data_IF_410892260236
#
_entry.id   IF_410892260236
#
_cell.length_a   1.000
_cell.length_b   1.000
_cell.length_c   1.000
_cell.angle_alpha   90.00
_cell.angle_beta   90.00
_cell.angle_gamma   90.00
#
_symmetry.space_group_name_H-M   'P 1'
#
loop_
_entity.id
_entity.type
_entity.pdbx_description
1 polymer ?
#
# COMPACT_ATOMS: atom_id res chain seq x y z
N UNK A 1 -18.47 8.25 -7.80
CA UNK A 1 -18.70 6.71 -7.60
C UNK A 1 -18.34 6.06 -8.55
N UNK A 2 -16.92 5.58 -8.52
CA UNK A 2 -16.26 4.56 -9.57
C UNK A 2 -16.45 3.51 -8.86
N UNK A 3 -16.90 2.59 -9.98
CA UNK A 3 -16.95 1.25 -9.79
C UNK A 3 -15.90 0.66 -9.91
N UNK A 4 -15.35 -0.09 -9.16
CA UNK A 4 -13.81 -1.22 -9.77
C UNK A 4 -14.87 -2.10 -10.39
N UNK A 5 -14.69 -2.40 -11.90
CA UNK A 5 -14.89 -3.80 -12.88
C UNK A 5 -14.95 -4.55 -11.84
N UNK A 6 -16.12 -5.43 -11.15
CA UNK A 6 -15.63 -6.91 -10.51
C UNK A 6 -15.20 -7.82 -11.95
N UNK A 7 -13.93 -7.78 -12.54
CA UNK A 7 -13.40 -8.75 -12.81
C UNK A 7 -13.45 -10.01 -11.16
N UNK A 8 -13.98 -11.28 -11.41
CA UNK A 8 -14.08 -12.20 -10.66
C UNK A 8 -12.30 -12.40 -10.91
N UNK A 9 -11.77 -11.98 -11.19
CA UNK A 9 -10.29 -12.35 -10.82
C UNK A 9 -9.88 -12.18 -9.46
N UNK A 10 -10.02 -13.28 -8.41
CA UNK A 10 -9.81 -13.84 -7.22
C UNK A 10 -8.08 -13.50 -7.34
N UNK A 11 -7.04 -12.65 -6.66
CA UNK A 11 -5.98 -12.97 -6.47
C UNK A 11 -5.53 -14.90 -6.08
N UNK A 12 -5.64 -14.64 -7.54
CA UNK A 12 -5.07 -16.35 -7.72
C UNK A 12 -3.98 -16.81 -6.96
N UNK A 13 -2.78 -16.26 -6.33
CA UNK A 13 -1.86 -16.69 -5.67
C UNK A 13 -2.19 -16.57 -4.23
N UNK A 14 -3.46 -15.67 -3.92
CA UNK A 14 -3.29 -15.79 -2.46
C UNK A 14 -4.97 -15.64 -2.28
N UNK A 15 -5.34 -17.63 -2.05
CA UNK A 15 -6.95 -17.45 -2.36
C UNK A 15 -7.47 -16.98 -0.56
N UNK A 16 -8.45 -16.30 -1.32
CA UNK A 16 -9.15 -15.61 0.09
C UNK A 16 -8.58 -14.21 0.67
N UNK A 17 -7.38 -13.94 -0.05
CA UNK A 17 -6.57 -12.69 0.22
C UNK A 17 -6.04 -12.83 1.37
N UNK A 18 -5.24 -13.55 2.30
CA UNK A 18 -5.08 -13.76 3.67
C UNK A 18 -3.76 -13.01 3.39
N UNK A 19 -3.59 -12.23 4.45
CA UNK A 19 -2.76 -11.27 4.95
C UNK A 19 -2.25 -10.39 3.74
N UNK A 20 -3.24 -10.22 3.14
CA UNK A 20 -2.76 -8.98 2.18
C UNK A 20 -3.33 -7.89 2.28
N UNK A 21 -2.48 -6.80 2.33
CA UNK A 21 -2.98 -5.02 2.58
C UNK A 21 -2.44 -4.40 1.18
N UNK A 22 -3.63 -2.97 1.31
CA UNK A 22 -3.70 -2.31 0.37
C UNK A 22 -3.35 -0.90 0.48
N UNK A 23 -3.01 -0.44 -0.39
CA UNK A 23 -2.40 1.04 -0.55
C UNK A 23 -2.88 1.67 -1.59
N UNK A 24 -2.93 2.65 -1.78
CA UNK A 24 -3.54 3.90 -2.66
C UNK A 24 -2.02 4.25 -3.30
N UNK A 25 -2.00 4.70 -4.75
CA UNK A 25 -0.68 5.87 -5.50
C UNK A 25 -1.59 6.68 -6.48
N UNK A 26 -0.66 7.88 -6.78
CA UNK A 26 -0.79 8.34 -8.07
C UNK A 26 -0.55 7.68 -8.84
N UNK A 27 -1.45 6.81 -9.76
CA UNK A 27 -1.05 6.90 -11.36
C UNK A 27 -0.76 7.93 -12.51
N UNK A 28 -1.71 8.93 -12.22
CA UNK A 28 -1.41 10.25 -12.76
C UNK A 28 -1.36 11.62 -11.72
N UNK A 29 -0.10 12.60 -12.26
CA UNK A 29 -0.53 13.81 -10.97
C UNK A 29 -1.89 14.46 -10.71
N UNK A 30 -2.40 14.21 -9.27
CA UNK A 30 -2.89 14.83 -9.07
C UNK A 30 -3.59 16.17 -8.92
N UNK A 31 -5.02 16.57 -8.73
CA UNK A 31 -5.33 18.02 -8.66
C UNK A 31 -5.19 18.53 -7.23
N UNK A 32 -5.09 19.98 -7.07
CA UNK A 32 -5.13 20.10 -5.63
C UNK A 32 -5.92 20.32 -4.44
N UNK A 33 -7.17 19.81 -4.86
CA UNK A 33 -8.34 19.29 -4.13
C UNK A 33 -7.37 18.03 -2.82
N UNK A 34 -8.13 18.06 -1.86
CA UNK A 34 -7.62 16.75 -0.51
C UNK A 34 -9.33 15.92 0.00
N UNK A 35 -9.45 15.63 -1.43
CA UNK A 35 -10.99 14.89 -0.99
C UNK A 35 -10.88 13.52 0.45
N UNK A 36 -11.54 13.25 0.94
CA UNK A 36 -11.24 12.62 1.88
C UNK A 36 -11.85 11.17 0.96
N UNK A 37 -11.75 10.32 1.03
CA UNK A 37 -11.72 8.77 0.70
C UNK A 37 -11.97 7.55 1.98
N UNK A 38 -12.62 6.42 0.84
CA UNK A 38 -13.10 5.45 1.44
C UNK A 38 -13.11 4.45 0.44
N UNK A 39 -12.25 3.28 0.59
CA UNK A 39 -12.38 1.58 -0.38
C UNK A 39 -13.17 1.12 0.64
N UNK A 40 -13.95 0.16 -0.13
CA UNK A 40 -14.67 -0.96 -0.27
C UNK A 40 -14.36 -2.28 -0.62
N UNK A 41 -14.44 -3.56 0.02
CA UNK A 41 -13.45 -4.24 -0.64
C UNK A 41 -14.37 -6.07 0.53
N UNK A 42 -14.14 -6.39 -0.23
CA UNK A 42 -14.44 -8.30 0.55
C UNK A 42 -13.25 -8.66 1.18
N UNK A 43 -13.76 -9.05 2.41
CA UNK A 43 -12.46 -9.78 3.31
C UNK A 43 -12.34 -10.77 3.40
N UNK A 44 -11.05 -11.54 4.27
CA UNK A 44 -10.79 -13.22 3.35
C UNK A 44 -11.79 -14.26 3.74
N UNK A 45 -13.01 -13.55 4.57
CA UNK A 45 -14.17 -14.77 4.59
C UNK A 45 -15.37 -14.73 3.79
N UNK A 46 -15.02 -13.31 2.81
CA UNK A 46 -15.75 -12.83 1.34
C UNK A 46 -17.35 -12.05 2.23
N UNK A 47 -16.99 -11.24 3.47
CA UNK A 47 -17.21 -10.66 4.15
C UNK A 47 -17.08 -8.79 3.73
N UNK A 48 -18.49 -8.03 3.35
CA UNK A 48 -18.17 -6.73 3.35
C UNK A 48 -17.23 -5.59 4.32
N UNK A 49 -16.26 -5.35 3.81
CA UNK A 49 -15.59 -4.23 4.91
C UNK A 49 -15.62 -3.33 4.35
N UNK A 50 -15.27 -2.08 4.84
CA UNK A 50 -14.20 -0.83 4.46
C UNK A 50 -13.65 -0.40 5.16
N UNK A 51 -12.67 0.32 4.20
CA UNK A 51 -11.31 1.36 5.15
C UNK A 51 -12.06 2.18 6.08
N UNK A 52 -10.94 2.59 6.96
CA UNK A 52 -11.48 3.68 7.49
C UNK A 52 -10.99 5.06 6.56
N UNK A 53 -11.55 5.67 6.84
CA UNK A 53 -11.60 6.94 5.99
C UNK A 53 -10.27 7.91 5.88
N UNK A 54 -9.76 8.22 5.21
CA UNK A 54 -8.55 8.76 4.84
C UNK A 54 -8.91 9.91 4.28
N UNK A 55 -8.01 10.56 4.29
CA UNK A 55 -7.80 12.08 4.10
C UNK A 55 -6.50 11.87 2.43
N UNK A 56 -6.69 12.18 0.87
CA UNK A 56 -6.34 11.96 -0.08
C UNK A 56 -5.32 13.08 -0.29
N UNK A 57 -3.87 12.92 -0.47
CA UNK A 57 -2.25 13.90 -0.36
C UNK A 57 -2.87 14.77 -1.76
N UNK A 58 -3.26 16.24 -1.22
CA UNK A 58 -3.39 17.22 -2.24
C UNK A 58 -2.38 17.13 -3.66
N UNK A 59 -2.66 17.14 -4.73
CA UNK A 59 -1.25 17.74 -5.78
C UNK A 59 -0.23 16.82 -5.96
N UNK A 60 -0.38 15.42 -5.70
CA UNK A 60 0.61 14.27 -5.43
C UNK A 60 1.07 13.97 -6.76
N UNK A 61 2.47 13.86 -7.39
CA UNK A 61 3.05 13.28 -8.13
C UNK A 61 2.88 12.26 -8.60
N UNK A 62 2.94 11.25 -9.69
CA UNK A 62 3.04 10.10 -10.06
C UNK A 62 3.79 9.06 -8.86
N UNK A 63 3.28 8.12 -8.63
CA UNK A 63 3.79 7.23 -7.68
C UNK A 63 3.93 7.39 -6.18
N UNK A 64 3.30 8.57 -5.72
CA UNK A 64 2.88 9.29 -4.43
C UNK A 64 1.88 8.54 -3.89
N UNK A 65 2.26 8.04 -2.61
CA UNK A 65 1.07 7.71 -1.47
C UNK A 65 0.16 8.63 -1.40
N UNK A 66 -1.46 8.22 -1.46
CA UNK A 66 -2.26 9.31 -1.57
C UNK A 66 -2.50 9.17 0.21
N UNK A 67 -2.13 8.21 0.54
CA UNK A 67 -2.95 8.64 2.28
C UNK A 67 -2.14 8.79 3.65
N UNK A 68 -1.07 9.04 2.50
CA UNK A 68 -0.37 9.80 3.73
C UNK A 68 -0.22 11.04 4.53
N UNK A 69 -1.59 12.00 4.04
CA UNK A 69 -1.92 13.20 4.79
C UNK A 69 -2.33 13.35 5.64
N UNK A 70 -3.28 12.36 6.19
CA UNK A 70 -3.73 11.81 7.84
C UNK A 70 -2.54 11.46 8.81
N UNK A 71 -2.59 12.60 9.35
CA UNK A 71 -1.46 12.27 10.96
C UNK A 71 -1.72 10.89 10.94
N UNK A 72 -2.89 10.03 11.29
CA UNK A 72 -3.09 8.55 11.70
C UNK A 72 -2.00 7.32 10.99
N UNK A 73 -1.93 8.08 9.78
CA UNK A 73 -1.13 7.10 8.88
C UNK A 73 0.58 7.63 8.74
N UNK A 74 0.89 8.35 9.48
CA UNK A 74 2.30 9.12 8.88
C UNK A 74 3.37 7.44 9.02
N UNK A 75 3.18 6.47 10.12
CA UNK A 75 3.73 4.83 10.10
C UNK A 75 3.55 3.92 9.25
N UNK A 76 2.39 3.92 7.93
CA UNK A 76 2.26 3.16 7.51
C UNK A 76 1.56 3.32 6.44
N UNK A 77 2.12 2.77 5.01
CA UNK A 77 1.51 2.76 3.94
C UNK A 77 0.65 2.40 3.46
N UNK A 78 -0.35 1.34 4.56
CA UNK A 78 -1.14 0.55 3.97
C UNK A 78 -2.33 0.83 4.89
N UNK A 79 -3.48 0.87 3.80
CA UNK A 79 -5.08 1.48 4.83
C UNK A 79 -5.21 0.32 5.90
N UNK A 80 -5.70 1.45 6.59
CA UNK A 80 -6.23 0.09 8.00
C UNK A 80 -7.61 -0.42 7.28
N UNK A 81 -7.74 -1.77 7.58
CA UNK A 81 -8.82 -2.56 7.32
C UNK A 81 -9.93 -2.62 8.51
N UNK A 82 -11.07 -2.89 8.39
CA UNK A 82 -12.13 -2.93 9.24
C UNK A 82 -11.38 -3.98 10.79
N UNK A 83 -12.35 -3.64 12.05
CA UNK A 83 -11.58 -4.25 12.87
C UNK A 83 -12.18 -5.88 13.12
N UNK A 84 -10.94 -6.24 12.92
CA UNK A 84 -11.06 -7.95 12.88
C UNK A 84 -10.47 -8.66 11.57
N UNK A 85 -10.05 -7.48 10.29
CA UNK A 85 -10.15 -8.37 9.31
C UNK A 85 -8.78 -8.37 9.18
N UNK A 86 -8.10 -9.53 8.59
CA UNK A 86 -6.89 -9.71 8.33
C UNK A 86 -6.02 -10.08 6.48
N UNK A 87 -7.29 -9.29 6.01
CA UNK A 87 -6.45 -9.23 4.72
C UNK A 87 -7.93 -8.76 3.54
N UNK A 88 -7.55 -8.82 2.45
CA UNK A 88 -8.65 -8.35 1.53
C UNK A 88 -8.50 -9.78 0.37
N UNK A 89 -9.66 -9.66 -0.25
CA UNK A 89 -9.83 -10.80 -1.07
C UNK A 89 -10.65 -10.12 -2.27
N UNK A 90 -11.27 -8.93 -2.42
CA UNK A 90 -11.97 -8.45 -3.74
C UNK A 90 -11.45 -6.80 -3.37
N UNK A 91 -11.64 -6.06 -4.02
CA UNK A 91 -12.20 -4.53 -3.93
C UNK A 91 -13.13 -4.24 -4.79
N UNK A 92 -14.08 -3.49 -4.07
CA UNK A 92 -15.52 -3.39 -4.50
C UNK A 92 -15.35 -1.97 -5.10
N UNK A 93 -14.64 -0.96 -4.12
CA UNK A 93 -15.39 0.65 -4.70
C UNK A 93 -14.35 1.40 -4.04
N UNK A 94 -13.96 2.47 -4.51
CA UNK A 94 -13.51 3.61 -4.44
C UNK A 94 -14.40 4.94 -4.06
N UNK A 95 -14.65 5.38 -3.09
CA UNK A 95 -16.00 6.52 -2.93
C UNK A 95 -14.84 8.00 -2.31
N UNK A 96 -15.47 8.66 -3.30
CA UNK A 96 -14.40 10.06 -2.48
C UNK A 96 -15.66 11.12 -2.11
N UNK A 97 -15.66 11.45 -1.32
CA UNK A 97 -16.01 12.05 -0.32
C UNK A 97 -15.23 14.24 -0.41
N UNK A 98 -16.37 15.15 -0.61
CA UNK A 98 -16.10 16.46 -0.08
C UNK A 98 -15.97 17.01 -2.07
N UNK A 99 -15.04 17.64 -2.31
CA UNK A 99 -14.83 18.80 -3.27
C UNK A 99 -13.46 17.05 -3.98
N UNK A 100 -14.22 16.96 -5.27
CA UNK A 100 -12.99 15.93 -5.74
C UNK A 100 -12.05 16.54 -6.43
N UNK A 101 -11.26 15.43 -6.71
CA UNK A 101 -9.61 16.15 -7.38
C UNK A 101 -10.01 16.94 -8.57
N UNK A 102 -9.28 17.74 -9.38
CA UNK A 102 -10.03 17.81 -10.02
C UNK A 102 -8.95 17.36 -11.74
N UNK A 103 -8.33 16.74 -11.74
CA UNK A 103 -7.50 16.18 -12.26
C UNK A 103 -6.97 14.41 -11.64
N UNK A 104 -6.36 13.43 -12.14
CA UNK A 104 -5.74 12.34 -11.67
C UNK A 104 -6.40 11.13 -11.76
N UNK A 105 -5.51 9.87 -11.69
CA UNK A 105 -5.99 8.90 -11.61
C UNK A 105 -5.13 8.16 -10.73
N UNK A 106 -5.87 7.38 -10.23
CA UNK A 106 -5.20 6.62 -8.80
C UNK A 106 -4.85 5.05 -9.08
N UNK A 107 -3.97 4.42 -8.89
CA UNK A 107 -3.70 3.14 -8.60
C UNK A 107 -3.93 2.38 -7.16
N UNK A 108 -4.70 1.14 -7.54
CA UNK A 108 -5.05 0.30 -5.60
C UNK A 108 -4.33 -0.54 -5.78
N UNK A 109 -2.94 -0.52 -4.63
CA UNK A 109 -2.44 -2.06 -5.08
C UNK A 109 -2.60 -2.93 -4.10
N UNK A 110 -3.00 -4.18 -4.30
CA UNK A 110 -2.76 -5.09 -3.06
C UNK A 110 -1.10 -5.83 -3.49
N UNK A 111 -0.77 -5.93 -1.93
CA UNK A 111 0.70 -6.60 -1.71
C UNK A 111 0.65 -7.33 -0.46
N UNK A 112 1.49 -8.15 -0.36
CA UNK A 112 1.86 -9.26 1.03
C UNK A 112 3.34 -8.88 1.46
N UNK A 113 2.97 -7.64 2.82
CA UNK A 113 4.19 -7.32 3.07
C UNK A 113 4.92 -8.17 3.40
N UNK A 114 6.19 -8.43 3.50
CA UNK A 114 7.20 -9.27 3.71
C UNK A 114 7.72 -8.81 4.84
N UNK A 115 8.69 -7.69 4.32
CA UNK A 115 9.58 -6.75 5.37
C UNK A 115 9.24 -5.48 5.94
N UNK A 116 9.94 -5.12 6.49
CA UNK A 116 9.63 -3.49 6.80
C UNK A 116 11.42 -3.36 7.49
N UNK A 117 11.97 -2.36 6.79
CA UNK A 117 13.59 -1.39 7.10
C UNK A 117 13.32 -0.41 7.51
N UNK A 118 13.77 0.10 8.76
CA UNK A 118 14.02 1.43 8.75
C UNK A 118 15.38 1.85 7.84
N UNK A 119 14.98 3.32 7.30
CA UNK A 119 16.22 3.99 6.89
C UNK A 119 16.54 5.23 7.96
N UNK A 120 16.88 5.47 8.80
CA UNK A 120 17.13 5.93 9.85
C UNK A 120 17.36 7.80 9.88
N UNK A 121 18.72 7.64 8.72
CA UNK A 121 19.25 9.20 8.07
C UNK A 121 19.95 8.65 6.58
N UNK A 122 19.85 9.84 5.88
CA UNK A 122 20.96 9.77 4.96
C UNK A 122 22.12 9.27 5.13
N UNK A 123 23.16 8.64 4.79
CA UNK A 123 24.19 8.00 4.27
C UNK A 123 24.60 6.70 5.57
N UNK A 124 23.40 6.29 6.55
CA UNK A 124 23.42 5.26 7.30
C UNK A 124 22.95 4.07 6.12
N UNK A 125 23.69 3.11 6.47
CA UNK A 125 23.44 1.96 6.12
C UNK A 125 22.70 1.06 7.04
N UNK A 126 21.71 0.45 6.01
CA UNK A 126 20.98 -1.04 7.39
C UNK A 126 20.83 -1.87 6.60
N UNK A 127 21.46 -3.06 7.36
CA UNK A 127 21.37 -4.19 7.03
C UNK A 127 20.50 -5.53 7.49
N UNK A 128 19.44 -6.07 6.86
CA UNK A 128 18.74 -6.77 7.44
C UNK A 128 19.21 -8.48 6.83
N UNK A 129 19.52 -9.30 7.63
CA UNK A 129 19.77 -10.63 7.48
C UNK A 129 18.58 -11.56 7.87
N UNK A 130 18.08 -12.16 6.52
CA UNK A 130 16.80 -12.86 6.85
C UNK A 130 17.20 -14.14 6.90
N UNK A 131 18.21 -14.32 6.34
CA UNK A 131 18.71 -15.91 7.11
C UNK A 131 19.13 -16.42 8.49
N UNK A 132 19.57 -15.34 9.22
CA UNK A 132 19.91 -15.64 10.32
C UNK A 132 19.16 -15.24 11.90
N UNK A 133 18.78 -13.97 11.21
CA UNK A 133 17.74 -12.94 12.17
C UNK A 133 16.17 -13.69 12.86
N UNK A 134 15.94 -14.27 11.98
CA UNK A 134 14.34 -14.19 11.37
C UNK A 134 14.16 -16.73 11.93
N UNK A 135 13.39 -16.78 12.51
CA UNK A 135 13.13 -18.12 13.42
C UNK A 135 11.84 -18.36 11.96
N UNK A 136 11.51 -17.82 10.91
CA UNK A 136 10.70 -18.29 9.68
C UNK A 136 11.20 -16.99 8.71
N UNK A 137 11.47 -17.78 7.45
CA UNK A 137 11.76 -16.95 6.48
C UNK A 137 10.32 -17.12 5.82
N UNK A 138 9.73 -15.93 5.33
CA UNK A 138 8.93 -16.37 4.66
C UNK A 138 9.27 -16.58 3.28
N UNK A 139 8.23 -17.82 2.53
CA UNK A 139 8.60 -18.83 1.30
C UNK A 139 7.76 -17.16 -0.18
N UNK A 140 9.22 -16.40 -0.49
CA UNK A 140 8.50 -15.95 -1.65
C UNK A 140 7.67 -16.78 -2.79
N UNK A 141 6.89 -16.59 -3.26
CA UNK A 141 6.00 -17.74 -4.22
C UNK A 141 6.27 -17.80 -5.49
N UNK A 142 6.67 -18.43 -6.27
CA UNK A 142 7.52 -18.01 -8.09
C UNK A 142 6.82 -17.11 -8.64
N UNK A 143 7.31 -16.08 -9.61
CA UNK A 143 6.64 -15.42 -10.09
C UNK A 143 6.02 -14.14 -9.49
N UNK A 144 6.59 -14.06 -8.23
CA UNK A 144 5.94 -12.88 -7.19
C UNK A 144 7.09 -11.72 -7.71
N UNK A 145 6.22 -10.53 -7.95
CA UNK A 145 6.68 -9.32 -8.65
C UNK A 145 7.26 -8.89 -6.86
N UNK A 146 8.34 -8.72 -6.42
CA UNK A 146 8.75 -7.98 -5.27
C UNK A 146 9.28 -6.47 -5.47
N UNK A 147 8.49 -5.72 -4.89
CA UNK A 147 8.18 -4.21 -4.85
C UNK A 147 8.68 -3.73 -3.70
N UNK A 148 9.50 -2.18 -3.71
CA UNK A 148 9.33 -1.78 -2.17
C UNK A 148 8.75 -0.26 -2.43
N UNK A 149 8.07 -0.66 -1.61
CA UNK A 149 7.28 0.62 -0.69
C UNK A 149 7.65 2.08 -0.26
N UNK A 150 8.75 2.77 -0.62
CA UNK A 150 9.17 3.83 0.13
C UNK A 150 8.18 4.57 1.19
N UNK A 151 8.25 4.16 2.34
CA UNK A 151 7.41 5.59 3.38
C UNK A 151 8.21 6.66 4.22
N UNK A 152 7.70 7.40 3.88
CA UNK A 152 8.37 9.06 4.82
C UNK A 152 8.03 9.32 5.64
N UNK A 153 8.21 8.90 6.34
CA UNK A 153 7.54 9.93 8.42
C UNK A 153 7.53 11.49 8.78
N UNK A 154 8.39 12.24 7.66
CA UNK A 154 8.32 13.68 7.91
C UNK A 154 9.03 14.01 6.66
N UNK A 155 9.16 15.33 6.67
CA UNK A 155 8.56 16.58 5.37
C UNK A 155 10.36 15.84 5.13
N UNK A 156 10.94 16.16 3.98
CA UNK A 156 12.37 15.95 3.71
C UNK A 156 12.48 17.21 2.37
N UNK A 157 13.39 18.27 2.77
CA UNK A 157 13.44 19.41 1.95
C UNK A 157 14.41 18.82 0.74
N UNK A 158 14.73 17.89 0.35
CA UNK A 158 15.40 17.43 -0.85
C UNK A 158 15.76 16.02 -1.32
N UNK A 159 15.59 15.43 -3.02
CA UNK A 159 14.78 14.69 -3.07
C UNK A 159 16.42 13.55 -2.88
N UNK A 160 15.92 12.26 -2.27
CA UNK A 160 16.87 11.15 -1.72
C UNK A 160 17.23 9.90 -2.40
N UNK A 161 18.03 9.29 -2.69
CA UNK A 161 18.38 8.41 -3.12
C UNK A 161 18.51 7.42 -2.51
N UNK A 162 17.41 6.27 -3.15
CA UNK A 162 17.53 4.76 -1.72
C UNK A 162 18.18 3.59 -2.67
N UNK A 163 18.90 3.10 -2.24
CA UNK A 163 20.07 1.96 -2.79
C UNK A 163 19.45 0.80 -2.33
N UNK A 164 19.09 -0.37 -2.68
CA UNK A 164 18.68 -1.30 -2.22
C UNK A 164 19.38 -2.78 -2.88
N UNK A 165 20.28 -3.52 -2.16
CA UNK A 165 20.28 -4.97 -2.68
C UNK A 165 20.00 -5.84 -2.11
N UNK A 166 19.85 -7.10 -3.06
CA UNK A 166 19.43 -8.18 -2.61
C UNK A 166 20.24 -9.20 -2.95
N UNK A 167 20.35 -9.70 -1.44
CA UNK A 167 20.84 -11.61 -2.29
C UNK A 167 19.40 -12.62 -1.80
N UNK A 168 19.32 -13.25 -2.63
CA UNK A 168 18.84 -14.56 -2.63
C UNK A 168 19.26 -16.01 -3.12
N UNK A 169 18.67 -16.71 -2.35
CA UNK A 169 19.10 -18.00 -2.56
C UNK A 169 17.85 -19.06 -3.17
N UNK A 170 18.19 -19.71 -3.82
CA UNK A 170 17.43 -21.28 -4.32
C UNK A 170 17.81 -22.19 -3.47
N UNK A 171 16.20 -22.82 -3.02
CA UNK A 171 16.26 -23.99 -2.67
C UNK A 171 15.87 -25.04 -3.39
#
# INVERSE_FOLDING_TARGET
MTAIGSSAAKVDRYPNGVGLRMFVAADTAMGANAPTCVINYLDTAGGAGATTTFTSTASATIGNLLNTGAAANKYNPFLPLAAGDTGVSDIVSLVWSGTAHASGTVVIGLCKPLWTIPVPATGIYTKVDFVNALPSMRKIPDGANIQFLMFQTGATTSAGTVWVDFDYGYN
#
